data_IF_070908455269
#
_entry.id   IF_070908455269
#
_cell.length_a   1.000
_cell.length_b   1.000
_cell.length_c   1.000
_cell.angle_alpha   90.00
_cell.angle_beta   90.00
_cell.angle_gamma   90.00
#
_symmetry.space_group_name_H-M   'P 1'
#
loop_
_entity.id
_entity.type
_entity.pdbx_description
1 polymer ?
#
# COMPACT_ATOMS: atom_id res chain seq x y z
N UNK A 1 -5.64 -5.57 3.73
CA UNK A 1 -5.70 -4.70 2.22
C UNK A 1 -4.64 -4.99 1.53
N UNK A 2 -4.33 -5.17 0.09
CA UNK A 2 -3.33 -5.49 -0.75
C UNK A 2 -3.61 -3.63 -1.44
N UNK A 3 -2.18 -3.80 -1.86
CA UNK A 3 -1.79 -2.13 -2.83
C UNK A 3 -1.45 -3.23 -4.25
N UNK A 4 -1.51 -3.17 -5.59
CA UNK A 4 -0.75 -3.39 -6.27
C UNK A 4 -0.69 -2.13 -7.03
N UNK A 5 0.83 -2.24 -7.78
CA UNK A 5 1.36 -1.08 -8.24
C UNK A 5 2.45 -1.24 -9.47
N UNK A 6 3.06 -1.04 -10.10
CA UNK A 6 3.84 -1.28 -11.03
C UNK A 6 5.17 -0.53 -10.53
N UNK A 7 6.38 -1.51 -11.15
CA UNK A 7 8.26 -0.83 -10.15
C UNK A 7 8.71 -0.39 -11.02
N UNK A 8 9.75 -1.23 -11.30
CA UNK A 8 10.95 -1.45 -11.89
C UNK A 8 11.77 -2.33 -10.94
N UNK A 9 12.82 -2.77 -11.09
CA UNK A 9 14.12 -2.95 -10.31
C UNK A 9 14.85 -2.11 -9.42
N UNK A 10 15.19 -0.96 -10.30
CA UNK A 10 15.57 -0.10 -9.76
C UNK A 10 15.13 1.22 -8.72
N UNK A 11 13.47 0.73 -8.65
CA UNK A 11 12.99 1.50 -7.51
C UNK A 11 12.93 0.73 -6.39
N UNK A 12 13.86 -0.32 -6.15
CA UNK A 12 13.90 -1.07 -5.08
C UNK A 12 14.14 -0.54 -3.43
N UNK A 13 15.26 0.37 -3.59
CA UNK A 13 15.30 1.41 -2.27
C UNK A 13 14.49 2.04 -1.81
N UNK A 14 13.54 2.84 -3.01
CA UNK A 14 12.73 3.84 -2.64
C UNK A 14 10.93 2.52 -2.20
N UNK A 15 11.23 1.82 -2.77
CA UNK A 15 9.99 0.64 -2.10
C UNK A 15 10.80 0.33 -0.67
N UNK A 16 11.70 -0.02 -0.32
CA UNK A 16 12.01 0.17 1.23
C UNK A 16 11.71 1.21 1.83
N UNK A 17 11.79 2.19 1.63
CA UNK A 17 11.78 3.60 2.46
C UNK A 17 10.33 3.90 2.57
N UNK A 18 9.05 3.52 1.60
CA UNK A 18 7.84 3.18 1.76
C UNK A 18 7.42 2.32 2.45
N UNK A 19 7.85 1.10 2.61
CA UNK A 19 7.68 0.29 3.36
C UNK A 19 7.65 0.32 4.82
N UNK A 20 9.08 1.06 4.90
CA UNK A 20 9.33 1.03 6.75
C UNK A 20 8.44 2.54 7.32
N UNK A 21 8.08 3.48 6.08
CA UNK A 21 7.34 4.35 6.74
C UNK A 21 5.95 3.97 6.71
N UNK A 22 5.03 2.95 6.03
CA UNK A 22 4.56 2.14 6.07
C UNK A 22 3.84 1.81 7.66
N UNK A 23 4.93 0.43 7.52
CA UNK A 23 5.05 -0.53 8.81
C UNK A 23 5.10 0.58 10.01
N UNK A 24 6.02 1.36 10.50
CA UNK A 24 6.02 2.44 11.30
C UNK A 24 4.49 3.27 11.67
N UNK A 25 3.86 3.98 9.94
CA UNK A 25 2.80 4.35 10.77
C UNK A 25 1.58 3.38 11.29
N UNK A 26 1.68 2.10 10.66
CA UNK A 26 0.57 1.27 10.65
C UNK A 26 0.28 0.56 12.38
N UNK A 27 2.06 0.53 12.43
CA UNK A 27 2.00 -0.22 14.32
C UNK A 27 2.09 0.65 15.26
N UNK A 28 2.66 1.98 14.97
CA UNK A 28 2.13 3.63 15.57
C UNK A 28 0.54 3.90 15.89
N UNK A 29 -0.16 3.44 14.84
CA UNK A 29 -1.70 3.76 15.67
C UNK A 29 -2.34 2.41 15.65
N UNK A 30 -1.60 1.30 16.49
CA UNK A 30 -2.10 -0.25 16.47
C UNK A 30 -3.67 -0.50 15.61
N UNK A 31 -3.54 -0.17 14.80
CA UNK A 31 -4.51 -0.52 13.33
C UNK A 31 -3.98 -1.93 12.67
N UNK A 32 -2.80 -2.52 12.42
CA UNK A 32 -2.72 -3.27 11.90
C UNK A 32 -1.07 -3.77 12.07
N UNK A 33 -0.22 -4.27 10.83
CA UNK A 33 1.03 -4.36 10.55
C UNK A 33 1.15 -4.33 8.60
N UNK A 34 2.30 -4.50 8.12
CA UNK A 34 2.65 -4.76 7.25
C UNK A 34 2.96 -6.13 7.14
N UNK A 35 2.79 -6.69 5.81
CA UNK A 35 3.23 -8.01 6.04
C UNK A 35 4.30 -8.27 4.97
N UNK A 36 4.75 -8.95 4.12
CA UNK A 36 5.46 -9.55 3.07
C UNK A 36 5.23 -8.89 2.04
N UNK A 37 6.75 -8.35 1.31
CA UNK A 37 6.09 -7.63 -0.40
C UNK A 37 6.34 -8.37 -1.21
N UNK A 38 5.63 -8.87 -2.36
CA UNK A 38 5.78 -9.55 -3.06
C UNK A 38 6.31 -8.09 -4.62
N UNK A 39 7.44 -8.88 -4.91
CA UNK A 39 7.61 -8.44 -6.11
C UNK A 39 8.43 -9.42 -7.26
N UNK A 40 7.80 -8.66 -8.16
CA UNK A 40 7.59 -9.87 -9.48
C UNK A 40 9.04 -9.79 -10.65
N UNK A 41 9.94 -10.51 -10.47
CA UNK A 41 11.36 -10.56 -11.24
C UNK A 41 11.18 -9.88 -12.63
N UNK A 42 10.33 -9.54 -13.32
CA UNK A 42 10.01 -9.19 -14.46
C UNK A 42 10.19 -7.37 -14.39
N UNK A 43 10.00 -7.06 -13.06
CA UNK A 43 9.84 -5.48 -12.94
C UNK A 43 8.68 -4.68 -13.35
N UNK A 44 7.14 -5.33 -13.40
CA UNK A 44 6.18 -4.90 -13.98
C UNK A 44 4.84 -4.88 -12.82
N UNK A 45 5.00 -5.79 -11.85
CA UNK A 45 4.03 -6.11 -10.97
C UNK A 45 4.87 -5.98 -9.09
N UNK A 46 4.01 -5.16 -8.16
CA UNK A 46 4.20 -4.84 -6.83
C UNK A 46 3.38 -5.21 -6.14
N UNK A 47 3.41 -5.71 -5.23
CA UNK A 47 2.43 -6.00 -4.13
C UNK A 47 2.66 -5.79 -2.61
N UNK A 48 2.19 -4.59 -2.45
CA UNK A 48 2.17 -4.44 -0.19
C UNK A 48 0.83 -5.30 0.16
N UNK A 49 1.11 -6.27 1.16
CA UNK A 49 0.30 -6.49 1.55
C UNK A 49 0.03 -5.53 2.83
N UNK A 50 -0.96 -5.50 4.19
CA UNK A 50 -1.81 -4.82 5.35
C UNK A 50 -2.27 -5.59 5.69
N UNK A 51 -2.12 -6.03 7.18
CA UNK A 51 -3.08 -6.77 7.85
C UNK A 51 -3.33 -6.06 9.07
N UNK A 52 -4.81 -5.98 9.17
CA UNK A 52 -5.59 -5.24 10.43
C UNK A 52 -6.87 -5.92 10.85
N UNK A 53 -7.59 -6.02 11.57
CA UNK A 53 -9.15 -6.11 11.96
C UNK A 53 -10.08 -5.13 11.15
N UNK A 54 -9.48 -4.42 10.51
CA UNK A 54 -10.20 -3.02 10.50
C UNK A 54 -10.18 -2.33 8.75
N UNK A 55 -10.03 -2.77 7.80
CA UNK A 55 -9.77 -2.25 6.47
C UNK A 55 -9.82 -0.75 6.07
N UNK A 56 -10.62 -0.52 6.94
CA UNK A 56 -10.79 1.11 6.90
C UNK A 56 -9.65 1.70 7.33
N UNK A 57 -10.12 1.29 8.84
CA UNK A 57 -9.03 2.23 9.75
C UNK A 57 -7.22 2.03 9.51
N UNK A 58 -7.32 1.03 8.59
CA UNK A 58 -5.96 0.56 8.03
C UNK A 58 -5.75 1.76 7.07
N UNK A 59 -6.60 1.67 6.02
CA UNK A 59 -6.51 2.70 5.07
C UNK A 59 -6.33 3.87 5.36
N UNK A 60 -6.96 4.21 6.07
CA UNK A 60 -7.33 6.13 6.62
C UNK A 60 -5.68 6.04 6.98
N UNK A 61 -4.94 5.47 7.91
CA UNK A 61 -3.71 5.41 8.58
C UNK A 61 -2.81 5.33 7.31
N UNK A 62 -2.69 4.69 6.39
CA UNK A 62 -2.10 4.09 4.94
C UNK A 62 -1.91 5.16 3.79
N UNK A 63 -2.99 5.66 3.53
CA UNK A 63 -3.82 6.42 2.61
C UNK A 63 -2.77 8.25 1.72
N UNK A 64 -2.44 8.52 3.15
CA UNK A 64 -1.60 9.37 2.98
C UNK A 64 -0.23 9.33 2.74
N UNK A 65 0.47 8.35 2.99
CA UNK A 65 1.62 7.84 2.61
C UNK A 65 1.75 6.85 1.20
N UNK A 66 0.82 6.17 0.77
CA UNK A 66 0.31 5.84 -0.16
C UNK A 66 0.17 6.86 -1.61
N UNK A 67 -0.46 7.90 -1.29
CA UNK A 67 -0.71 9.21 -1.87
C UNK A 67 0.14 9.75 -2.46
N UNK A 68 1.10 10.32 -1.45
CA UNK A 68 2.34 10.91 -1.49
C UNK A 68 3.53 9.98 -2.35
N UNK A 69 3.85 8.83 -2.36
CA UNK A 69 4.66 7.93 -3.53
C UNK A 69 4.26 8.41 -5.26
N UNK A 70 5.38 8.44 -5.50
CA UNK A 70 5.54 8.61 -7.15
C UNK A 70 5.31 7.44 -7.70
N UNK A 71 5.89 6.35 -6.63
CA UNK A 71 5.74 4.90 -7.26
C UNK A 71 4.45 4.06 -6.94
N UNK A 72 3.56 4.85 -6.68
CA UNK A 72 2.16 4.54 -6.66
C UNK A 72 0.90 5.42 -7.18
N UNK A 73 1.59 5.99 -8.41
CA UNK A 73 0.37 7.15 -9.12
C UNK A 73 -0.99 6.39 -9.81
N UNK A 74 -0.73 5.05 -9.97
CA UNK A 74 -1.43 3.95 -10.77
C UNK A 74 -1.92 2.55 -9.81
N UNK A 75 -1.52 3.11 -8.36
CA UNK A 75 -1.95 1.37 -8.18
C UNK A 75 -3.45 1.83 -7.58
N UNK A 76 -3.58 0.28 -7.29
CA UNK A 76 -4.99 -0.38 -6.93
C UNK A 76 -5.06 -0.73 -5.73
N UNK A 77 -5.80 -0.16 -4.44
CA UNK A 77 -5.90 -0.56 -3.60
C UNK A 77 -7.36 -1.45 -3.12
N UNK A 78 -7.16 -2.65 -2.86
CA UNK A 78 -8.03 -3.81 -2.07
C UNK A 78 -8.24 -3.67 -0.93
N UNK A 79 -9.77 -3.45 -0.26
CA UNK A 79 -9.69 -3.55 1.09
C UNK A 79 -10.78 -5.29 1.39
N UNK A 80 -10.55 -5.78 2.37
CA UNK A 80 -11.00 -7.00 2.86
C UNK A 80 -12.34 -6.87 3.92
N UNK A 81 -12.89 -7.54 3.58
CA UNK A 81 -14.11 -7.66 4.50
C UNK A 81 -14.72 -8.50 4.74
N UNK A 82 -14.04 -9.98 5.30
CA UNK A 82 -13.99 -11.08 5.39
C UNK A 82 -14.44 -11.52 3.68
N UNK A 83 -15.59 -12.50 3.08
CA UNK A 83 -15.67 -12.60 1.97
C UNK A 83 -15.63 -12.07 0.64
N UNK A 84 -15.89 -10.36 1.69
CA UNK A 84 -16.08 -9.18 0.44
C UNK A 84 -14.89 -8.52 0.18
N UNK A 85 -14.26 -8.03 -1.16
CA UNK A 85 -13.67 -6.95 -1.47
C UNK A 85 -14.22 -5.88 -1.86
N UNK A 86 -13.08 -4.76 -1.59
CA UNK A 86 -13.59 -3.31 -2.42
C UNK A 86 -11.83 -3.30 -2.96
N UNK A 87 -12.01 -2.69 -4.35
CA UNK A 87 -11.33 -2.49 -4.93
C UNK A 87 -11.06 -1.13 -5.24
N UNK A 88 -10.46 -0.10 -5.77
CA UNK A 88 -10.53 1.18 -5.95
C UNK A 88 -9.43 1.29 -6.69
N UNK A 89 -8.59 2.33 -7.48
CA UNK A 89 -7.95 3.30 -8.23
C UNK A 89 -7.14 3.95 -7.14
N UNK A 90 -6.41 3.89 -6.61
CA UNK A 90 -5.59 5.18 -6.10
C UNK A 90 -5.03 6.67 -6.49
N UNK A 91 -6.31 7.36 -6.23
CA UNK A 91 -6.30 8.52 -6.86
C UNK A 91 -5.46 9.40 -5.82
N UNK A 92 -4.15 10.12 -6.36
CA UNK A 92 -4.09 11.27 -5.48
C UNK A 92 -5.24 12.60 -5.41
N UNK A 93 -5.27 12.50 -4.44
CA UNK A 93 -6.21 13.61 -3.98
C UNK A 93 -5.32 14.93 -4.13
N UNK A 94 -6.01 15.42 -5.62
CA UNK A 94 -5.89 17.04 -5.81
C UNK A 94 -6.07 17.69 -4.85
N UNK A 95 -4.99 18.03 -4.06
CA UNK A 95 -4.76 19.43 -3.32
C UNK A 95 -5.71 20.37 -4.38
N UNK A 96 -6.94 21.13 -4.50
CA UNK A 96 -7.72 21.78 -4.82
C UNK A 96 -7.30 23.48 -4.12
#
# INVERSE_FOLDING_TARGET
>A
MMVHFDYYPKDLPRIHVLEHRLESAIKHAGVGELGETELHVDGNDGYLYMYGPDSDRLYVVASPILKSSRLLTDAEVTKWYGPRTETFALHRGGAR
#
